data_IF_376689723932
#
_entry.id   IF_376689723932
#
_cell.length_a   1.000
_cell.length_b   1.000
_cell.length_c   1.000
_cell.angle_alpha   90.00
_cell.angle_beta   90.00
_cell.angle_gamma   90.00
#
_symmetry.space_group_name_H-M   'P 1'
#
loop_
_entity.id
_entity.type
_entity.pdbx_description
1 polymer ?
#
# COMPACT_ATOMS: atom_id res chain seq x y z
N UNK A 1 8.50 7.96 -14.23
CA UNK A 1 6.97 8.60 -14.10
C UNK A 1 6.43 8.27 -12.88
N UNK A 2 5.76 8.88 -11.75
CA UNK A 2 5.02 8.49 -10.81
C UNK A 2 3.43 8.24 -10.82
N UNK A 3 3.17 7.61 -9.44
CA UNK A 3 1.61 7.33 -9.82
C UNK A 3 1.60 6.84 -8.37
N UNK A 4 -0.23 6.55 -7.81
CA UNK A 4 -0.37 5.97 -6.49
C UNK A 4 0.21 4.63 -6.38
N UNK A 5 0.53 4.41 -5.08
CA UNK A 5 0.40 2.94 -4.49
C UNK A 5 -1.17 1.79 -5.46
N UNK A 6 -0.58 0.78 -6.28
CA UNK A 6 -1.50 -0.13 -7.07
C UNK A 6 -1.83 -1.45 -5.93
N UNK A 7 -2.65 -1.37 -5.15
CA UNK A 7 -3.07 -2.32 -4.44
C UNK A 7 -3.36 -3.94 -5.12
N UNK A 8 -3.78 -3.68 -6.57
CA UNK A 8 -4.36 -4.66 -7.56
C UNK A 8 -3.01 -4.89 -7.64
N UNK A 9 -2.13 -4.53 -8.44
CA UNK A 9 -0.78 -4.77 -8.81
C UNK A 9 -0.17 -5.88 -7.48
N UNK A 10 0.32 -5.11 -6.60
CA UNK A 10 0.98 -5.60 -5.11
C UNK A 10 0.11 -6.81 -4.55
N UNK A 11 -1.06 -7.18 -4.65
CA UNK A 11 -1.76 -8.13 -4.48
C UNK A 11 -1.57 -9.40 -5.46
N UNK A 12 -1.47 -8.73 -6.94
CA UNK A 12 -0.85 -9.75 -7.39
C UNK A 12 0.37 -10.35 -7.98
N UNK A 13 1.39 -9.47 -7.49
CA UNK A 13 2.70 -9.80 -7.48
C UNK A 13 2.74 -10.15 -6.12
N UNK A 14 2.34 -10.47 -5.01
CA UNK A 14 2.43 -11.51 -3.46
C UNK A 14 2.01 -12.68 -4.06
N UNK A 15 0.66 -12.58 -4.74
CA UNK A 15 0.27 -14.03 -4.78
C UNK A 15 1.59 -14.41 -5.39
N UNK A 16 2.17 -14.12 -7.10
CA UNK A 16 2.16 -14.80 -7.74
C UNK A 16 3.67 -15.29 -7.41
N UNK A 17 4.43 -14.17 -6.88
CA UNK A 17 5.90 -15.09 -5.82
C UNK A 17 5.90 -15.06 -4.16
N UNK A 18 4.58 -15.64 -3.80
CA UNK A 18 4.37 -16.23 -2.30
C UNK A 18 5.31 -15.07 -1.46
N UNK A 19 4.72 -13.82 -1.52
CA UNK A 19 5.28 -13.05 -0.78
C UNK A 19 4.91 -13.48 1.11
N UNK A 20 5.58 -13.27 2.22
CA UNK A 20 5.33 -13.49 3.13
C UNK A 20 4.92 -12.40 4.06
N UNK A 21 5.61 -11.32 3.64
CA UNK A 21 5.48 -10.01 4.58
C UNK A 21 5.94 -9.08 3.36
N UNK A 22 5.56 -7.32 3.40
CA UNK A 22 6.09 -6.57 2.83
C UNK A 22 7.07 -5.55 3.52
N UNK A 23 7.96 -5.11 2.54
CA UNK A 23 8.99 -4.00 2.83
C UNK A 23 8.47 -2.56 2.16
N UNK A 24 7.86 -1.85 2.78
CA UNK A 24 7.01 -0.88 2.43
C UNK A 24 8.74 0.70 2.48
N UNK A 25 8.67 1.22 1.27
CA UNK A 25 9.89 1.93 1.69
C UNK A 25 9.40 3.76 0.76
N UNK A 26 10.32 4.17 1.67
CA UNK A 26 9.95 6.05 0.67
C UNK A 26 8.52 6.72 1.84
N UNK A 27 8.54 6.07 2.49
CA UNK A 27 6.89 7.03 3.41
C UNK A 27 6.76 8.06 3.55
N UNK A 28 8.36 8.75 3.49
CA UNK A 28 8.36 10.28 4.10
C UNK A 28 8.12 10.41 2.22
N UNK A 29 8.41 10.18 1.43
CA UNK A 29 7.77 10.75 0.62
C UNK A 29 6.65 11.78 0.42
N UNK A 30 5.61 11.19 1.16
CA UNK A 30 4.35 11.09 1.55
C UNK A 30 4.06 12.59 2.47
N UNK A 31 5.04 12.68 2.90
CA UNK A 31 4.68 13.71 3.79
C UNK A 31 4.84 14.90 3.52
N UNK A 32 3.03 15.83 4.00
CA UNK A 32 3.02 16.88 3.49
C UNK A 32 1.93 16.93 2.92
N UNK A 33 1.42 15.66 1.97
CA UNK A 33 0.05 15.58 1.29
C UNK A 33 -1.22 15.67 2.19
N UNK A 34 -2.28 16.65 1.27
CA UNK A 34 -3.55 16.34 2.33
C UNK A 34 -4.01 15.07 2.33
N UNK A 35 -4.03 14.19 0.69
CA UNK A 35 -4.90 13.10 0.44
C UNK A 35 -3.94 11.95 -0.15
N UNK A 36 -3.92 11.20 0.06
CA UNK A 36 -3.09 10.03 -0.71
C UNK A 36 -4.49 9.02 -1.61
N UNK A 37 -4.26 8.53 -2.59
CA UNK A 37 -4.85 7.43 -3.44
C UNK A 37 -4.25 5.94 -3.22
N UNK A 38 -5.50 4.99 -3.01
CA UNK A 38 -4.96 3.94 -3.46
C UNK A 38 -5.78 3.10 -4.74
N UNK A 39 -5.01 2.42 -6.02
CA UNK A 39 -5.97 1.96 -6.81
C UNK A 39 -6.36 0.72 -6.09
N UNK A 40 -7.37 0.23 -6.52
CA UNK A 40 -8.52 -1.14 -5.57
C UNK A 40 -9.04 -1.91 -6.90
N UNK A 41 -9.19 -1.20 -8.12
CA UNK A 41 -9.79 -2.01 -8.85
C UNK A 41 -9.58 -1.03 -10.06
N UNK A 42 -9.62 -1.73 -11.48
CA UNK A 42 -9.65 -1.11 -12.68
C UNK A 42 -10.96 -1.18 -13.21
N UNK A 43 -11.31 -0.21 -14.10
CA UNK A 43 -12.21 -0.11 -14.73
C UNK A 43 -11.68 -0.39 -16.49
N UNK A 44 -12.40 -0.96 -17.05
CA UNK A 44 -11.89 -2.02 -18.56
C UNK A 44 -13.15 -1.07 -19.42
N UNK A 45 -12.26 -0.73 -20.69
CA UNK A 45 -13.34 -0.13 -22.03
C UNK A 45 -14.06 -0.53 -22.15
N UNK A 46 -14.90 -1.92 -21.73
CA UNK A 46 -16.00 -2.54 -21.47
C UNK A 46 -17.18 -2.24 -20.43
N UNK A 47 -16.65 -1.15 -19.25
CA UNK A 47 -17.17 -0.95 -18.60
C UNK A 47 -17.24 -1.30 -17.27
N UNK A 48 -16.38 -2.86 -17.46
CA UNK A 48 -16.61 -3.79 -16.18
C UNK A 48 -15.43 -3.33 -15.49
N UNK A 49 -15.60 -3.68 -14.22
CA UNK A 49 -14.65 -2.95 -12.69
C UNK A 49 -13.92 -4.68 -12.75
N UNK A 50 -13.02 -4.65 -12.06
CA UNK A 50 -12.21 -5.91 -11.96
C UNK A 50 -10.89 -5.39 -11.05
N UNK A 51 -10.73 -6.60 -10.51
CA UNK A 51 -9.93 -6.08 -8.76
C UNK A 51 -8.92 -6.96 -9.05
N UNK A 52 -8.32 -7.44 -10.35
CA UNK A 52 -7.25 -8.50 -10.57
C UNK A 52 -6.87 -7.52 -11.55
N UNK A 53 -5.34 -8.18 -12.02
CA UNK A 53 -4.24 -7.46 -13.12
C UNK A 53 -5.13 -7.75 -14.51
N UNK A 54 -5.42 -6.00 -14.72
CA UNK A 54 -6.07 -6.79 -16.32
C UNK A 54 -5.08 -7.17 -17.38
N UNK A 55 -5.46 -7.85 -18.79
CA UNK A 55 -4.38 -8.51 -19.61
C UNK A 55 -3.98 -7.21 -20.29
N UNK A 56 -2.91 -7.76 -20.88
CA UNK A 56 -1.96 -6.57 -21.37
C UNK A 56 -2.39 -5.30 -22.29
N UNK A 57 -3.66 -6.28 -23.29
CA UNK A 57 -3.99 -5.27 -24.67
C UNK A 57 -5.17 -4.08 -23.32
N UNK A 58 -5.77 -5.03 -22.33
CA UNK A 58 -6.79 -4.26 -21.63
C UNK A 58 -6.28 -2.86 -20.73
N UNK A 59 -5.15 -3.23 -20.56
CA UNK A 59 -4.23 -2.63 -19.39
C UNK A 59 -4.27 -0.87 -20.19
N UNK A 60 -4.06 -0.78 -21.52
CA UNK A 60 -3.79 0.31 -22.07
C UNK A 60 -4.78 1.34 -21.84
N UNK A 61 -5.89 0.91 -21.79
CA UNK A 61 -7.62 1.40 -21.75
C UNK A 61 -8.71 1.26 -20.22
N UNK A 62 -7.51 0.47 -19.65
CA UNK A 62 -8.33 0.66 -18.03
C UNK A 62 -7.57 1.94 -17.27
N UNK A 63 -9.35 2.43 -16.69
CA UNK A 63 -9.09 3.08 -15.64
C UNK A 63 -8.83 2.66 -14.04
N UNK A 64 -7.85 3.38 -13.58
CA UNK A 64 -7.59 3.19 -12.06
C UNK A 64 -9.06 3.69 -11.33
N UNK A 65 -9.67 2.75 -10.49
CA UNK A 65 -10.33 3.33 -9.13
C UNK A 65 -9.82 3.19 -7.88
N UNK A 66 -9.79 4.67 -7.59
CA UNK A 66 -9.05 4.99 -6.59
C UNK A 66 -10.02 4.73 -5.01
N UNK A 67 -9.36 4.24 -4.08
CA UNK A 67 -9.77 4.66 -2.43
C UNK A 67 -9.10 6.12 -2.07
N UNK A 68 -9.62 7.04 -1.70
CA UNK A 68 -8.60 8.21 -0.87
C UNK A 68 -8.65 8.85 0.49
N UNK A 69 -7.59 8.67 1.02
CA UNK A 69 -7.19 8.64 2.44
C UNK A 69 -6.42 9.67 3.02
N UNK A 70 -6.69 9.81 4.18
CA UNK A 70 -5.93 11.24 5.00
C UNK A 70 -4.56 11.03 4.53
N UNK A 71 -3.83 11.97 4.05
CA UNK A 71 -2.28 12.36 4.31
C UNK A 71 -1.88 12.61 5.79
N UNK A 72 -0.75 13.19 5.97
CA UNK A 72 -0.46 13.81 6.95
C UNK A 72 0.67 15.10 6.99
N UNK A 73 0.84 15.33 8.05
CA UNK A 73 1.87 16.95 7.99
C UNK A 73 2.91 16.80 8.60
N UNK A 74 3.46 15.79 9.46
CA UNK A 74 4.09 15.51 10.33
C UNK A 74 5.34 15.09 9.60
N UNK A 75 6.56 15.09 9.43
CA UNK A 75 7.91 14.31 9.35
C UNK A 75 7.85 13.00 9.38
N UNK A 76 8.61 12.17 8.93
CA UNK A 76 8.76 10.27 9.46
C UNK A 76 9.94 10.49 9.36
N UNK A 77 10.72 11.04 8.55
CA UNK A 77 12.40 10.93 8.82
C UNK A 77 12.97 10.68 9.96
N UNK A 78 12.60 10.80 10.70
CA UNK A 78 12.81 10.97 12.15
C UNK A 78 12.38 9.54 12.97
N UNK A 79 11.43 8.91 12.37
CA UNK A 79 10.44 8.11 13.05
C UNK A 79 11.29 6.85 13.40
N UNK A 80 11.44 6.09 14.58
CA UNK A 80 11.98 4.66 14.78
C UNK A 80 11.11 3.95 15.16
N UNK A 81 10.26 3.80 15.74
CA UNK A 81 8.74 3.29 15.94
C UNK A 81 7.59 2.46 15.27
N UNK A 82 6.61 2.15 15.46
CA UNK A 82 5.32 2.29 14.62
C UNK A 82 4.33 2.89 15.78
N UNK A 83 4.12 3.17 16.40
CA UNK A 83 3.57 3.79 17.52
C UNK A 83 3.89 5.31 17.64
N UNK A 84 5.07 5.64 16.59
CA UNK A 84 5.62 7.28 16.62
C UNK A 84 5.59 7.37 15.09
N UNK A 85 4.80 6.86 14.61
CA UNK A 85 3.94 7.08 13.21
C UNK A 85 3.21 8.13 13.17
N UNK A 86 2.35 9.14 12.36
CA UNK A 86 1.51 10.11 12.30
C UNK A 86 0.04 8.56 11.99
N UNK A 87 -0.74 8.99 12.62
CA UNK A 87 -2.11 7.77 12.50
C UNK A 87 -2.57 7.80 11.45
N UNK A 88 -2.67 9.03 10.60
CA UNK A 88 -2.93 8.67 9.08
C UNK A 88 -1.98 7.92 8.38
N UNK A 89 -0.74 7.61 8.81
CA UNK A 89 0.57 7.42 7.78
C UNK A 89 -0.14 5.64 8.48
N UNK A 90 0.03 5.30 9.66
CA UNK A 90 -0.52 3.85 10.07
C UNK A 90 -1.95 3.36 9.58
N UNK A 91 -2.88 4.17 9.55
CA UNK A 91 -4.24 3.79 9.02
C UNK A 91 -3.30 3.24 7.76
N UNK A 92 -3.00 3.84 6.35
CA UNK A 92 -2.67 3.96 5.06
C UNK A 92 -2.28 2.75 4.94
N UNK A 93 -0.62 2.66 5.72
CA UNK A 93 0.19 1.28 5.81
C UNK A 93 -0.97 -0.20 6.29
N UNK A 94 -1.65 -0.18 7.35
CA UNK A 94 -2.92 -0.77 7.24
C UNK A 94 -3.53 -1.07 5.75
N UNK A 95 -3.84 -0.23 5.48
CA UNK A 95 -4.69 -0.42 4.18
C UNK A 95 -3.80 -1.21 3.02
N UNK A 96 -2.82 -0.54 2.84
CA UNK A 96 -1.80 -1.11 1.66
C UNK A 96 -1.72 -3.08 1.89
N UNK A 97 -1.49 -2.97 3.53
CA UNK A 97 -0.99 -4.60 3.80
C UNK A 97 -2.46 -5.23 3.71
N UNK A 98 -3.56 -4.59 4.37
CA UNK A 98 -4.84 -5.69 3.93
C UNK A 98 -4.85 -5.61 2.65
N UNK A 99 -5.26 -4.78 1.42
CA UNK A 99 -5.45 -5.22 0.25
C UNK A 99 -3.82 -6.08 -0.33
N UNK A 100 -2.96 -6.07 -0.23
CA UNK A 100 -2.23 -6.72 -0.60
C UNK A 100 -2.21 -8.34 -0.34
N UNK A 101 -2.87 -8.59 1.07
CA UNK A 101 -3.18 -9.42 1.50
C UNK A 101 -1.94 -10.30 2.16
N UNK A 102 -0.92 -9.47 2.48
CA UNK A 102 0.43 -9.87 3.39
C UNK A 102 0.85 -8.63 4.23
N UNK A 103 1.39 -8.97 5.39
CA UNK A 103 1.56 -7.76 6.49
C UNK A 103 3.13 -7.21 6.47
N UNK A 104 2.85 -6.41 6.36
CA UNK A 104 4.17 -5.37 6.77
C UNK A 104 4.79 -5.78 7.88
N UNK A 105 6.42 -5.71 7.33
CA UNK A 105 7.30 -6.02 8.20
C UNK A 105 8.25 -4.96 8.59
N UNK A 106 8.34 -4.41 7.60
CA UNK A 106 9.21 -2.89 7.51
C UNK A 106 8.76 -1.81 6.97
N UNK A 107 8.90 -0.60 7.34
CA UNK A 107 8.68 1.07 6.59
C UNK A 107 10.36 1.52 6.73
N UNK A 108 10.21 1.96 5.53
CA UNK A 108 11.53 2.79 5.52
C UNK A 108 10.81 4.11 5.20
N UNK A 109 11.71 5.30 6.44
CA UNK A 109 11.16 6.69 6.53
C UNK A 109 12.84 7.49 5.71
N UNK A 110 13.18 7.31 5.15
CA UNK A 110 14.62 7.98 4.76
C UNK A 110 15.30 6.89 3.74
N UNK A 111 16.32 7.78 3.41
CA UNK A 111 17.62 7.20 2.51
C UNK A 111 18.93 6.70 3.91
N UNK A 112 18.47 6.67 4.88
CA UNK A 112 19.58 6.34 5.50
C UNK A 112 20.00 4.97 6.12
N UNK A 113 20.46 3.50 6.30
CA UNK A 113 20.02 2.57 7.16
C UNK A 113 19.37 2.37 7.69
N UNK A 114 19.64 3.62 9.01
CA UNK A 114 19.11 3.26 10.00
C UNK A 114 17.84 4.02 10.01
N UNK A 115 17.31 4.59 9.07
CA UNK A 115 15.80 5.09 8.67
C UNK A 115 14.74 4.07 8.03
N UNK A 116 14.54 3.29 9.04
CA UNK A 116 13.64 1.95 9.35
C UNK A 116 13.11 1.81 10.46
N UNK A 117 11.72 1.35 10.56
CA UNK A 117 10.61 0.85 11.44
C UNK A 117 10.23 -0.52 11.05
N UNK A 118 11.04 -1.03 12.18
CA UNK A 118 10.53 -2.33 12.42
C UNK A 118 8.83 -2.38 13.10
N UNK A 119 8.01 -3.44 12.28
CA UNK A 119 6.65 -3.65 12.27
C UNK A 119 6.12 -4.79 13.30
N UNK A 120 6.28 -4.69 14.51
CA UNK A 120 5.97 -6.30 15.07
C UNK A 120 4.49 -7.44 14.73
N UNK A 121 4.74 -8.26 14.77
CA UNK A 121 3.48 -8.99 14.91
C UNK A 121 2.21 -8.57 15.66
N UNK A 122 0.69 -8.19 15.00
CA UNK A 122 -0.42 -7.50 15.19
C UNK A 122 -0.46 -5.35 15.60
N UNK A 123 0.88 -5.36 15.35
CA UNK A 123 0.71 -4.11 14.88
C UNK A 123 0.16 -3.58 13.55
N UNK A 124 0.70 -4.41 12.76
CA UNK A 124 -0.12 -3.94 11.62
C UNK A 124 -1.58 -5.11 11.11
N UNK A 125 -1.66 -5.56 12.03
CA UNK A 125 -3.06 -7.02 11.52
C UNK A 125 -4.23 -6.45 12.08
N UNK A 126 -4.48 -5.57 12.47
CA UNK A 126 -6.19 -5.27 12.97
C UNK A 126 -7.01 -4.89 11.97
N UNK A 127 -7.36 -5.90 11.22
CA UNK A 127 -8.36 -6.31 10.08
C UNK A 127 -8.39 -7.28 9.08
N UNK A 128 -7.47 -8.15 8.99
CA UNK A 128 -7.45 -9.15 8.04
C UNK A 128 -8.78 -9.93 8.04
N UNK A 129 -9.08 -9.70 6.75
CA UNK A 129 -10.30 -10.88 6.43
C UNK A 129 -9.13 -11.49 5.22
N UNK A 130 -9.64 -12.83 5.37
CA UNK A 130 -8.99 -13.89 4.59
C UNK A 130 -8.94 -13.63 3.16
N UNK A 131 -7.64 -14.32 2.51
CA UNK A 131 -7.41 -14.23 1.32
C UNK A 131 -8.96 -14.80 -0.13
N UNK A 132 -9.08 -13.85 -0.35
CA UNK A 132 -10.41 -14.05 -1.34
C UNK A 132 -9.67 -14.53 -3.06
N UNK A 133 -9.01 -15.59 -3.04
CA UNK A 133 -8.92 -16.27 -4.07
C UNK A 133 -9.06 -17.62 -3.87
N UNK A 134 -10.14 -18.48 -4.56
CA UNK A 134 -10.66 -19.67 -5.03
C UNK A 134 -10.96 -19.93 -6.42
#
# INVERSE_FOLDING_TARGET
>A
RCGWYDAVAVGHAAWLNGFTTLAVTKLDVLDGMRELKICTAYRLASGEVIDWVPDTPDMQDATPIYETWPGWSEPTTGVRAWDDLPKAARAYLHRISELAGVPIETVSVGAEREQLVTVLPGEADAGRTAPRHA
#
